data_IF_416860984871
#
_entry.id   IF_416860984871
#
_cell.length_a   1.000
_cell.length_b   1.000
_cell.length_c   1.000
_cell.angle_alpha   90.00
_cell.angle_beta   90.00
_cell.angle_gamma   90.00
#
_symmetry.space_group_name_H-M   'P 1'
#
loop_
_entity.id
_entity.type
_entity.pdbx_description
1 polymer ?
#
# COMPACT_ATOMS: atom_id res chain seq x y z
N UNK A 1 -0.33 5.80 -16.26
CA UNK A 1 -0.86 5.43 -14.56
C UNK A 1 -0.46 6.78 -13.64
N UNK A 2 -1.05 6.80 -12.43
CA UNK A 2 -1.19 7.68 -11.60
C UNK A 2 0.14 7.87 -10.24
N UNK A 3 0.34 9.15 -10.46
CA UNK A 3 1.33 9.26 -9.46
C UNK A 3 1.02 9.49 -7.53
N UNK A 4 0.07 9.13 -7.29
CA UNK A 4 -0.29 9.23 -5.98
C UNK A 4 -1.33 8.36 -6.15
N UNK A 5 -1.80 7.29 -5.21
CA UNK A 5 -2.90 7.05 -5.07
C UNK A 5 -3.09 6.69 -3.73
N UNK A 6 -4.42 6.99 -3.10
CA UNK A 6 -4.09 6.96 -1.47
C UNK A 6 -5.47 5.79 -1.08
N UNK A 7 -5.72 5.56 -0.40
CA UNK A 7 -6.46 4.07 -0.02
C UNK A 7 -7.00 4.72 1.53
N UNK A 8 -8.18 5.30 1.58
CA UNK A 8 -8.62 5.37 3.10
C UNK A 8 -10.58 4.52 3.16
N UNK A 9 -10.16 3.36 2.78
CA UNK A 9 -11.85 2.21 2.63
C UNK A 9 -11.33 0.86 3.35
N UNK A 10 -12.16 0.15 3.13
CA UNK A 10 -12.33 -1.82 3.83
C UNK A 10 -11.40 -2.21 3.36
N UNK A 11 -10.74 -2.48 3.97
CA UNK A 11 -9.33 -3.25 4.38
C UNK A 11 -9.64 -4.76 3.68
N UNK A 12 -10.81 -5.16 3.78
CA UNK A 12 -10.93 -6.44 3.40
C UNK A 12 -10.95 -6.59 1.38
N UNK A 13 -10.81 -5.82 1.14
CA UNK A 13 -10.69 -5.68 -0.22
C UNK A 13 -9.37 -5.30 -1.30
N UNK A 14 -8.37 -4.90 0.01
CA UNK A 14 -7.27 -4.41 -0.80
C UNK A 14 -6.39 -4.97 -1.32
N UNK A 15 -6.08 -6.38 -1.00
CA UNK A 15 -5.48 -7.54 -1.73
C UNK A 15 -6.25 -8.08 -2.94
N UNK A 16 -7.11 -7.62 -3.02
CA UNK A 16 -8.36 -8.35 -4.38
C UNK A 16 -8.01 -6.85 -5.19
N UNK A 17 -8.03 -5.24 -5.00
CA UNK A 17 -7.84 -4.92 -5.43
C UNK A 17 -6.34 -4.23 -6.55
N UNK A 18 -5.19 -5.28 -5.23
CA UNK A 18 -3.98 -4.86 -5.21
C UNK A 18 -3.18 -5.31 -7.00
N UNK A 19 -3.43 -5.99 -7.91
CA UNK A 19 -3.77 -6.09 -9.29
C UNK A 19 -3.71 -5.14 -9.96
N UNK A 20 -5.34 -4.26 -9.77
CA UNK A 20 -5.23 -3.20 -10.67
C UNK A 20 -4.93 -2.28 -10.12
N UNK A 21 -4.33 -1.56 -8.88
CA UNK A 21 -3.75 -1.02 -8.13
C UNK A 21 -2.42 -0.70 -8.72
N UNK A 22 -1.97 -1.27 -9.07
CA UNK A 22 -0.47 -2.01 -9.58
C UNK A 22 -0.54 -1.51 -11.07
N UNK A 23 -1.31 -2.08 -11.35
CA UNK A 23 -1.45 -1.43 -13.13
C UNK A 23 -1.73 -0.65 -13.34
N UNK A 24 -2.19 0.45 -12.25
CA UNK A 24 -2.99 1.79 -12.57
C UNK A 24 -1.57 2.95 -12.22
N UNK A 25 -0.39 1.88 -10.98
CA UNK A 25 0.09 2.84 -10.28
C UNK A 25 1.48 3.27 -11.03
N UNK A 26 1.64 4.72 -11.15
CA UNK A 26 2.77 5.20 -12.57
C UNK A 26 4.21 4.34 -11.86
N UNK A 27 5.24 4.53 -12.61
CA UNK A 27 6.37 4.14 -12.39
C UNK A 27 6.91 5.44 -11.56
N UNK A 28 7.65 5.06 -10.18
CA UNK A 28 7.94 5.96 -9.47
C UNK A 28 6.81 6.98 -8.38
N UNK A 29 5.88 5.88 -9.02
CA UNK A 29 4.47 6.92 -8.00
C UNK A 29 4.15 5.93 -7.08
N UNK A 30 3.54 6.88 -6.27
CA UNK A 30 3.56 6.12 -4.52
C UNK A 30 1.95 5.90 -4.55
N UNK A 31 2.08 4.71 -3.75
CA UNK A 31 0.49 4.30 -2.70
C UNK A 31 0.22 4.41 -1.67
N UNK A 32 -0.46 4.93 -0.87
CA UNK A 32 -0.35 5.56 0.80
C UNK A 32 -1.48 4.83 0.76
N UNK A 33 -2.00 3.59 2.07
CA UNK A 33 -2.42 3.23 2.72
C UNK A 33 -2.81 3.70 3.89
N UNK A 34 -4.03 4.31 4.53
CA UNK A 34 -4.43 5.00 6.17
C UNK A 34 -4.63 3.80 6.70
N UNK A 35 -4.63 4.11 8.23
CA UNK A 35 -4.43 3.45 9.95
C UNK A 35 -3.65 2.01 9.52
N UNK A 36 -2.98 1.80 8.92
CA UNK A 36 -1.88 0.46 8.96
C UNK A 36 -1.34 0.09 9.96
N UNK A 37 -1.12 1.21 10.75
CA UNK A 37 -0.81 0.68 12.16
C UNK A 37 -1.98 -0.35 13.23
N UNK A 38 -3.11 1.00 13.11
CA UNK A 38 -4.22 0.22 13.76
C UNK A 38 -5.22 -0.73 13.71
N UNK A 39 -4.27 -1.08 12.58
CA UNK A 39 -5.54 -2.41 11.58
C UNK A 39 -3.90 -3.54 10.81
N UNK A 40 -3.21 -3.40 11.59
CA UNK A 40 -1.98 -4.27 10.81
C UNK A 40 -1.98 -5.42 10.90
N UNK A 41 -2.88 -6.43 11.72
CA UNK A 41 -3.38 -7.84 11.37
C UNK A 41 -3.90 -7.98 10.29
N UNK A 42 -4.97 -7.41 10.10
CA UNK A 42 -5.43 -7.39 8.67
C UNK A 42 -4.73 -7.35 7.23
N UNK A 43 -3.65 -6.42 7.02
CA UNK A 43 -2.82 -5.53 6.47
C UNK A 43 -1.36 -6.91 5.94
N UNK A 44 -1.41 -7.27 7.00
CA UNK A 44 0.50 -8.06 7.37
C UNK A 44 0.38 -8.94 6.69
N UNK A 45 -0.41 -9.93 5.97
CA UNK A 45 -0.19 -10.51 4.51
C UNK A 45 -0.01 -10.17 3.29
N UNK A 46 -0.56 -9.32 3.50
CA UNK A 46 -0.25 -8.34 1.62
C UNK A 46 0.50 -7.40 2.19
N UNK A 47 1.07 -6.78 3.14
CA UNK A 47 1.93 -6.46 3.22
C UNK A 47 3.11 -6.72 2.87
N UNK A 48 3.74 -8.10 3.28
CA UNK A 48 4.71 -8.97 3.55
C UNK A 48 4.76 -9.03 1.97
N UNK A 49 3.94 -9.70 1.26
CA UNK A 49 3.43 -10.17 -0.19
C UNK A 49 4.36 -8.75 -1.28
N UNK A 50 3.93 -7.66 -1.03
CA UNK A 50 4.56 -6.25 -1.29
C UNK A 50 5.94 -6.10 -1.13
N UNK A 51 6.14 -6.25 0.71
CA UNK A 51 7.55 -6.41 0.67
C UNK A 51 8.27 -7.01 0.24
N UNK A 52 8.34 -8.30 -0.32
CA UNK A 52 8.85 -9.33 -1.12
C UNK A 52 9.35 -9.12 -2.63
N UNK A 53 8.39 -7.82 -2.99
CA UNK A 53 8.49 -7.58 -4.58
C UNK A 53 9.37 -6.76 -5.45
N UNK A 54 10.75 -7.14 -5.75
CA UNK A 54 11.59 -5.87 -5.85
C UNK A 54 11.26 -4.72 -6.60
N UNK A 55 10.08 -4.51 -7.54
CA UNK A 55 9.20 -3.36 -7.53
C UNK A 55 9.17 -2.55 -7.18
N UNK A 56 8.86 -2.67 -5.15
CA UNK A 56 8.14 -2.06 -4.77
C UNK A 56 9.33 -1.53 -3.90
N UNK A 57 9.85 -0.36 -3.31
CA UNK A 57 9.72 -0.10 -1.65
C UNK A 57 8.49 0.32 -0.45
N UNK A 58 8.73 -0.32 0.11
CA UNK A 58 7.59 0.27 0.99
C UNK A 58 8.19 0.46 2.73
N UNK A 59 7.62 1.69 3.23
CA UNK A 59 7.97 2.33 4.77
C UNK A 59 6.58 2.29 5.24
N UNK A 60 6.40 2.24 7.16
CA UNK A 60 5.37 2.53 7.48
C UNK A 60 5.41 3.57 8.68
N UNK A 61 4.70 4.59 8.37
CA UNK A 61 5.07 5.74 8.62
C UNK A 61 4.30 6.22 10.39
N UNK A 62 4.83 6.44 11.66
CA UNK A 62 3.89 6.24 12.62
C UNK A 62 3.07 7.90 12.95
N UNK A 63 2.71 8.14 11.54
CA UNK A 63 1.58 9.60 11.78
C UNK A 63 0.09 9.28 11.75
N UNK A 64 -0.62 9.80 12.35
CA UNK A 64 -2.18 9.48 12.96
C UNK A 64 -2.18 7.69 13.46
N UNK A 65 -2.87 7.22 12.71
CA UNK A 65 -3.42 5.88 12.67
C UNK A 65 -2.26 5.06 12.26
N UNK A 66 -1.13 5.31 11.50
CA UNK A 66 -0.17 5.10 10.55
C UNK A 66 -0.53 5.10 9.24
N UNK A 67 0.44 5.20 8.51
CA UNK A 67 0.72 5.27 7.07
C UNK A 67 1.41 4.46 6.20
N UNK A 68 0.74 3.32 5.30
CA UNK A 68 2.08 2.37 4.72
C UNK A 68 2.18 3.09 3.46
N UNK A 69 3.34 3.31 2.93
CA UNK A 69 3.59 3.60 1.80
C UNK A 69 4.11 2.75 1.19
N UNK A 70 3.81 2.67 -0.53
CA UNK A 70 4.84 1.72 -1.26
C UNK A 70 4.94 2.53 -2.94
N UNK A 71 5.72 3.07 -2.87
CA UNK A 71 6.75 3.47 -4.13
C UNK A 71 7.31 2.20 -5.02
N UNK A 72 6.81 2.68 -6.13
CA UNK A 72 7.10 2.05 -7.58
C UNK A 72 8.41 2.03 -8.26
N UNK A 73 9.43 1.57 -8.07
CA UNK A 73 10.53 1.08 -8.06
C UNK A 73 10.88 1.73 -10.15
#
# INVERSE_FOLDING_TARGET
GYQLIFLDSDRQHYRAWWPQIRRLLAPRGLLVVDNAISHRSEMVEWMNEVGQDPAFATSLVPVGKGEWLVVRL
#
